data_IF_048794103603
#
_entry.id   IF_048794103603
#
_cell.length_a   1.000
_cell.length_b   1.000
_cell.length_c   1.000
_cell.angle_alpha   90.00
_cell.angle_beta   90.00
_cell.angle_gamma   90.00
#
_symmetry.space_group_name_H-M   'P 1'
#
loop_
_entity.id
_entity.type
_entity.pdbx_description
1 polymer ?
#
# COMPACT_ATOMS: atom_id res chain seq x y z
N UNK A 1 3.29 -6.37 15.25
CA UNK A 1 4.68 -6.06 14.07
C UNK A 1 4.26 -7.37 13.39
N UNK A 2 4.03 -6.90 12.27
CA UNK A 2 4.17 -7.78 11.21
C UNK A 2 5.25 -7.84 10.39
N UNK A 3 6.21 -8.70 11.32
CA UNK A 3 7.03 -9.45 10.58
C UNK A 3 7.20 -10.58 10.31
N UNK A 4 6.95 -10.82 8.93
CA UNK A 4 6.87 -12.17 8.24
C UNK A 4 7.70 -13.26 9.18
N UNK A 5 7.31 -14.00 10.88
CA UNK A 5 8.34 -14.72 11.13
C UNK A 5 8.08 -15.98 10.21
N UNK A 6 9.15 -16.41 9.49
CA UNK A 6 9.72 -18.19 9.10
C UNK A 6 11.07 -18.02 8.88
N UNK A 7 11.44 -18.57 9.61
CA UNK A 7 12.85 -19.46 9.65
C UNK A 7 14.35 -18.54 9.25
N UNK A 8 14.66 -19.06 10.93
CA UNK A 8 15.57 -17.96 11.35
C UNK A 8 17.09 -17.76 10.64
N UNK A 9 17.29 -18.45 9.60
CA UNK A 9 18.90 -18.26 9.01
C UNK A 9 19.04 -17.69 7.54
N UNK A 10 17.53 -17.14 6.95
CA UNK A 10 17.36 -17.27 5.67
C UNK A 10 17.17 -15.55 5.63
N UNK A 11 16.44 -14.52 7.05
CA UNK A 11 16.34 -13.52 6.51
C UNK A 11 17.60 -12.01 6.37
N UNK A 12 18.03 -12.65 4.86
CA UNK A 12 18.68 -11.08 4.41
C UNK A 12 18.12 -10.09 3.74
N UNK A 13 16.92 -10.25 3.93
CA UNK A 13 15.80 -9.29 3.80
C UNK A 13 14.34 -9.44 4.00
N UNK A 14 13.89 -7.78 4.71
CA UNK A 14 12.72 -7.35 5.50
C UNK A 14 12.09 -6.36 4.79
N UNK A 15 10.82 -6.90 4.33
CA UNK A 15 9.36 -5.91 4.33
C UNK A 15 8.86 -5.56 5.12
N UNK A 16 8.60 -4.29 5.39
CA UNK A 16 8.28 -3.67 6.68
C UNK A 16 7.01 -3.07 5.98
N UNK A 17 5.95 -3.35 6.24
CA UNK A 17 4.62 -3.34 5.84
C UNK A 17 3.58 -2.41 6.87
N UNK A 18 3.83 -0.93 6.47
CA UNK A 18 3.46 -0.14 7.10
C UNK A 18 1.93 0.57 7.30
N UNK A 19 1.40 1.58 8.35
CA UNK A 19 0.32 2.07 7.65
C UNK A 19 0.32 2.75 6.50
N UNK A 20 -0.83 2.71 5.79
CA UNK A 20 -1.06 2.80 4.47
C UNK A 20 -0.76 2.39 3.18
N UNK A 21 -0.61 0.88 3.59
CA UNK A 21 0.19 -0.31 2.42
C UNK A 21 -1.39 -0.72 2.21
N UNK A 22 -1.87 -0.95 0.80
CA UNK A 22 -2.80 -1.53 0.15
C UNK A 22 -2.87 -2.99 0.55
N UNK A 23 -4.32 -3.39 1.05
CA UNK A 23 -4.43 -4.80 1.59
C UNK A 23 -4.53 -4.76 2.70
N UNK A 24 -3.71 -5.79 3.23
CA UNK A 24 -3.19 -6.20 4.61
C UNK A 24 -2.43 -4.86 5.09
N UNK A 25 -2.14 -4.55 6.02
CA UNK A 25 -1.13 -3.48 6.64
C UNK A 25 -0.86 -3.24 7.74
N UNK A 26 0.24 -2.61 8.31
CA UNK A 26 -0.13 -2.22 9.72
C UNK A 26 -0.11 -1.34 10.24
N UNK A 27 -0.19 -1.04 11.15
CA UNK A 27 -0.61 0.43 11.63
C UNK A 27 0.31 1.61 12.08
N UNK A 28 1.77 0.71 11.95
CA UNK A 28 3.30 1.82 12.39
C UNK A 28 3.13 2.98 11.23
N UNK A 29 3.65 4.19 11.47
CA UNK A 29 4.35 4.98 10.65
C UNK A 29 5.62 4.66 10.17
N UNK A 30 5.61 4.94 8.99
CA UNK A 30 6.86 4.59 7.82
C UNK A 30 8.37 4.92 8.61
N UNK A 31 8.14 6.46 9.59
CA UNK A 31 9.16 7.09 9.86
C UNK A 31 9.68 6.42 11.15
N UNK A 32 8.71 5.62 12.15
CA UNK A 32 8.96 5.55 13.52
C UNK A 32 9.39 3.94 12.83
N UNK A 33 8.96 2.80 12.48
CA UNK A 33 9.57 1.35 12.07
C UNK A 33 10.58 1.06 11.45
N UNK A 34 10.71 2.13 10.18
CA UNK A 34 11.98 1.94 9.80
C UNK A 34 12.94 2.14 10.29
N UNK A 35 13.06 3.32 11.55
CA UNK A 35 14.06 3.70 12.49
C UNK A 35 14.58 3.05 13.61
N UNK A 36 13.29 2.20 13.98
CA UNK A 36 13.30 0.62 15.12
C UNK A 36 13.97 -0.42 14.50
N UNK A 37 13.62 -0.62 13.71
CA UNK A 37 13.81 -1.89 12.63
C UNK A 37 15.70 -1.30 12.11
N UNK A 38 16.31 -0.73 11.90
CA UNK A 38 17.17 -0.23 11.82
C UNK A 38 18.81 -0.14 13.02
N UNK A 39 17.62 -0.51 14.31
CA UNK A 39 18.62 -0.77 15.34
C UNK A 39 18.97 -1.95 15.28
N UNK A 40 18.41 -2.96 14.67
CA UNK A 40 19.01 -4.34 15.21
C UNK A 40 18.69 -5.17 13.91
N UNK A 41 18.37 -4.58 12.58
CA UNK A 41 18.54 -5.47 11.15
C UNK A 41 19.63 -4.77 10.63
N UNK A 42 20.64 -5.00 10.14
CA UNK A 42 21.35 -4.91 9.22
C UNK A 42 21.16 -5.40 7.84
N UNK A 43 20.07 -5.84 7.19
CA UNK A 43 20.11 -6.66 6.32
C UNK A 43 19.17 -5.94 5.24
N UNK A 44 18.79 -6.09 4.00
CA UNK A 44 17.57 -4.79 3.01
C UNK A 44 16.64 -4.95 2.97
N UNK A 45 16.17 -3.80 4.08
CA UNK A 45 15.26 -3.28 4.33
C UNK A 45 13.74 -3.18 3.15
N UNK A 46 12.77 -3.40 2.89
CA UNK A 46 12.23 -2.64 1.57
C UNK A 46 10.86 -2.25 2.76
N UNK A 47 10.59 -0.76 2.00
CA UNK A 47 9.66 -0.27 2.58
C UNK A 47 8.39 -0.15 1.70
N UNK A 48 7.26 -0.61 2.64
CA UNK A 48 5.76 -0.85 1.75
C UNK A 48 4.75 -0.08 2.63
N UNK A 49 4.35 1.60 2.41
CA UNK A 49 2.94 2.03 2.52
C UNK A 49 2.88 3.03 1.87
N UNK A 50 1.78 3.57 1.49
CA UNK A 50 1.52 5.37 0.94
C UNK A 50 2.61 5.60 -0.14
N UNK A 51 3.60 4.91 -1.03
CA UNK A 51 4.44 4.85 -2.00
C UNK A 51 3.88 4.65 -3.16
N UNK A 52 3.72 5.81 -4.15
CA UNK A 52 3.44 5.84 -5.03
C UNK A 52 3.63 7.03 -6.09
N UNK A 53 4.89 7.50 -5.91
CA UNK A 53 5.53 8.32 -6.92
C UNK A 53 7.10 8.42 -6.40
N UNK A 54 7.73 9.28 -7.54
CA UNK A 54 9.20 9.19 -6.98
C UNK A 54 9.79 10.10 -6.11
N UNK A 55 8.76 10.83 -5.60
CA UNK A 55 9.25 11.58 -4.05
C UNK A 55 8.94 10.77 -3.11
N UNK A 56 7.72 9.80 -2.87
CA UNK A 56 7.97 8.73 -1.63
C UNK A 56 8.66 7.83 -1.79
N UNK A 57 9.30 7.90 -2.68
CA UNK A 57 10.59 6.40 -3.28
C UNK A 57 11.41 7.32 -2.19
N UNK A 58 11.87 8.38 -2.60
CA UNK A 58 13.19 9.36 -2.04
C UNK A 58 12.75 9.32 -0.61
N UNK A 59 11.67 9.42 -0.01
CA UNK A 59 11.27 9.86 1.47
C UNK A 59 11.80 8.55 2.01
N UNK A 60 11.09 6.86 1.31
CA UNK A 60 11.70 5.55 1.52
C UNK A 60 12.97 5.91 2.02
N UNK A 61 13.98 6.04 0.94
CA UNK A 61 15.34 5.94 0.88
C UNK A 61 16.04 6.53 2.37
N UNK A 62 15.62 7.91 1.99
CA UNK A 62 16.05 9.04 3.49
C UNK A 62 15.71 8.32 4.97
N UNK A 63 14.28 8.08 4.96
CA UNK A 63 14.50 6.77 6.15
C UNK A 63 15.21 5.68 6.34
N UNK A 64 16.10 5.02 5.54
CA UNK A 64 16.62 4.41 5.79
C UNK A 64 16.62 2.96 5.20
N UNK A 65 15.56 2.78 4.47
CA UNK A 65 14.90 1.80 3.37
C UNK A 65 16.05 1.36 2.78
N UNK A 66 16.44 0.42 2.19
CA UNK A 66 17.02 -0.10 0.74
C UNK A 66 16.02 0.15 -0.38
N UNK A 67 15.03 -0.11 -0.33
CA UNK A 67 14.36 -0.38 -1.49
C UNK A 67 12.74 0.09 -1.00
N UNK A 68 11.92 0.60 -2.34
CA UNK A 68 10.27 1.02 -1.90
C UNK A 68 9.85 -0.24 -2.84
N UNK A 69 8.83 -0.80 -1.70
CA UNK A 69 7.78 -1.33 -2.14
C UNK A 69 6.64 -1.07 -2.91
N UNK A 70 6.32 -0.86 -4.15
CA UNK A 70 5.12 -0.24 -4.56
C UNK A 70 3.87 -1.01 -5.55
N UNK A 71 2.86 -1.41 -5.16
CA UNK A 71 1.73 -1.95 -5.63
C UNK A 71 0.55 -1.47 -6.21
N UNK A 72 0.17 -0.54 -5.37
CA UNK A 72 -1.18 0.41 -5.93
C UNK A 72 -0.96 1.03 -7.10
N UNK A 73 0.22 1.74 -7.45
CA UNK A 73 0.26 2.41 -8.60
C UNK A 73 0.45 1.42 -9.54
N UNK A 74 1.05 0.51 -9.75
CA UNK A 74 1.21 -0.66 -10.55
C UNK A 74 -0.39 -1.23 -11.30
N UNK A 75 -1.67 -1.50 -10.48
CA UNK A 75 -2.12 -1.63 -10.59
C UNK A 75 -3.26 -0.88 -11.64
N UNK A 76 -3.05 0.75 -12.07
CA UNK A 76 -3.40 1.51 -12.32
C UNK A 76 -2.46 1.84 -13.24
N UNK A 77 -2.66 0.24 -14.20
CA UNK A 77 -1.57 0.60 -15.50
C UNK A 77 -1.83 -0.40 -16.73
N UNK A 78 -1.66 0.14 -17.86
CA UNK A 78 -2.22 -0.67 -19.02
C UNK A 78 -2.80 -2.26 -18.93
N UNK A 79 -1.02 -2.38 -19.13
CA UNK A 79 -0.96 -3.88 -18.70
C UNK A 79 -1.52 -4.84 -17.12
N UNK A 80 -1.62 -4.09 -16.67
CA UNK A 80 -2.51 -4.81 -15.27
C UNK A 80 -3.79 -5.62 -15.34
N UNK A 81 -3.91 -6.55 -15.09
CA UNK A 81 -4.71 -7.53 -15.59
C UNK A 81 -6.25 -7.19 -14.51
N UNK A 82 -6.62 -6.00 -13.89
CA UNK A 82 -7.21 -5.76 -13.12
C UNK A 82 -8.77 -5.24 -13.68
N UNK A 83 -9.67 -5.51 -13.15
CA UNK A 83 -11.11 -4.45 -13.16
C UNK A 83 -10.90 -2.90 -13.97
N UNK A 84 -11.33 -2.74 -15.61
CA UNK A 84 -11.78 -1.65 -15.62
C UNK A 84 -11.90 -0.59 -14.52
N UNK A 85 -12.86 -0.88 -13.72
CA UNK A 85 -13.59 -0.32 -12.52
C UNK A 85 -12.52 0.21 -11.58
N UNK A 86 -11.86 -0.68 -11.41
CA UNK A 86 -11.00 -0.59 -10.13
C UNK A 86 -10.00 0.59 -10.47
N UNK A 87 -9.53 0.42 -11.61
CA UNK A 87 -8.40 1.75 -12.45
C UNK A 87 -9.05 2.77 -12.02
N UNK A 88 -9.97 2.89 -12.35
CA UNK A 88 -10.85 4.26 -12.67
C UNK A 88 -10.76 4.15 -11.12
N UNK A 89 -11.58 3.83 -10.22
CA UNK A 89 -11.75 4.40 -8.82
C UNK A 89 -10.21 4.26 -8.20
N UNK A 90 -9.13 4.04 -8.83
CA UNK A 90 -7.79 4.58 -8.03
C UNK A 90 -7.52 5.53 -8.43
N UNK A 91 -7.48 6.33 -9.71
CA UNK A 91 -7.92 7.43 -10.09
C UNK A 91 -8.65 8.40 -10.02
N UNK A 92 -9.79 8.18 -9.53
CA UNK A 92 -10.35 9.00 -9.13
C UNK A 92 -10.60 9.21 -7.72
N UNK A 93 -10.16 8.67 -6.43
CA UNK A 93 -10.35 8.43 -5.37
C UNK A 93 -8.88 9.49 -4.81
N UNK A 94 -9.12 9.40 -3.14
CA UNK A 94 -8.07 10.09 -2.70
C UNK A 94 -7.48 8.95 -1.14
N UNK A 95 -6.86 9.72 -0.91
CA UNK A 95 -6.17 9.20 0.79
C UNK A 95 -7.45 9.03 1.96
N UNK A 96 -8.60 9.90 2.08
CA UNK A 96 -9.75 9.95 2.47
C UNK A 96 -10.50 9.23 2.32
N UNK A 97 -10.57 8.33 0.88
CA UNK A 97 -11.41 7.24 0.57
C UNK A 97 -10.89 6.08 0.83
N UNK A 98 -10.13 5.76 1.71
CA UNK A 98 -9.43 4.84 2.27
C UNK A 98 -10.12 3.95 3.62
N UNK A 99 -10.65 3.07 3.73
CA UNK A 99 -11.35 2.70 5.27
C UNK A 99 -10.24 1.29 6.04
N UNK A 100 -9.91 1.45 6.86
CA UNK A 100 -8.90 0.41 7.66
C UNK A 100 -10.02 -0.60 8.11
N UNK A 101 -10.15 -2.13 7.71
CA UNK A 101 -10.80 -2.72 8.40
C UNK A 101 -10.78 -4.31 8.44
N UNK A 102 -11.18 -5.21 9.51
CA UNK A 102 -10.66 -6.56 9.53
C UNK A 102 -11.71 -7.10 8.81
N UNK A 103 -13.17 -6.84 8.55
CA UNK A 103 -14.68 -7.10 7.76
C UNK A 103 -14.14 -7.99 6.88
N UNK A 104 -12.98 -7.60 5.79
CA UNK A 104 -13.29 -8.66 4.59
C UNK A 104 -12.42 -9.92 4.43
N UNK A 105 -11.23 -9.25 5.50
CA UNK A 105 -10.35 -11.01 5.83
C UNK A 105 -9.98 -11.55 7.08
N UNK A 106 -10.79 -10.52 8.25
CA UNK A 106 -10.87 -11.18 9.30
C UNK A 106 -9.21 -10.79 10.12
N UNK A 107 -7.86 -10.33 8.74
CA UNK A 107 -6.70 -9.28 8.97
C UNK A 107 -7.34 -8.30 8.59
N UNK A 108 -6.74 -6.28 9.22
CA UNK A 108 -6.87 -5.47 9.06
C UNK A 108 -6.31 -4.87 7.66
N UNK A 109 -7.21 -4.50 6.76
CA UNK A 109 -6.15 -3.69 5.61
C UNK A 109 -7.12 -3.02 4.96
N UNK A 110 -6.30 -1.84 4.12
CA UNK A 110 -7.25 -0.93 3.66
C UNK A 110 -7.32 -0.84 2.39
N UNK A 111 -8.93 -0.95 2.37
CA UNK A 111 -9.63 -0.82 1.09
C UNK A 111 -10.20 0.52 0.76
N UNK A 112 -10.75 0.64 -0.80
CA UNK A 112 -11.33 1.48 -1.38
C UNK A 112 -12.95 2.03 -1.16
N UNK A 113 -13.09 2.96 0.08
CA UNK A 113 -14.65 3.41 0.24
C UNK A 113 -15.51 2.99 -0.88
N UNK A 114 -15.74 3.88 -2.42
CA UNK A 114 -16.15 3.15 -3.15
C UNK A 114 -16.52 1.67 -3.60
N UNK A 115 -15.80 0.99 -3.69
CA UNK A 115 -16.17 -0.26 -3.86
C UNK A 115 -16.66 -0.61 -2.43
N UNK A 116 -17.00 -0.95 -1.45
CA UNK A 116 -17.68 -1.09 -0.29
C UNK A 116 -18.67 -0.87 -0.21
N UNK A 117 -19.00 0.71 -1.31
CA UNK A 117 -20.56 1.27 -1.24
C UNK A 117 -20.95 0.18 -2.52
N UNK A 118 -20.18 0.05 -3.44
CA UNK A 118 -20.80 -0.82 -4.81
C UNK A 118 -20.72 -2.22 -4.45
N UNK A 119 -20.73 -2.82 -3.62
CA UNK A 119 -20.99 -3.96 -2.71
C UNK A 119 -22.32 -3.59 -1.77
N UNK A 120 -22.68 -2.70 -1.22
CA UNK A 120 -23.76 -2.72 -0.81
C UNK A 120 -23.57 -2.63 0.77
N UNK A 121 -22.48 -2.57 0.99
CA UNK A 121 -21.99 -1.73 2.71
C UNK A 121 -21.63 -0.55 2.85
N UNK A 122 -22.15 0.40 4.06
CA UNK A 122 -21.33 1.49 4.66
C UNK A 122 -20.05 1.67 5.19
N UNK A 123 -19.65 1.85 4.61
CA UNK A 123 -17.84 1.87 4.54
C UNK A 123 -18.00 2.87 6.18
N UNK A 124 -18.39 3.75 6.61
CA UNK A 124 -18.42 4.83 7.72
C UNK A 124 -18.79 3.42 9.06
N UNK A 125 -19.54 2.72 8.85
CA UNK A 125 -20.73 1.54 9.88
C UNK A 125 -20.26 0.11 9.63
N UNK A 126 -18.74 0.32 9.15
CA UNK A 126 -18.32 -1.30 9.02
C UNK A 126 -18.17 -2.36 10.37
N UNK A 127 -18.82 -2.97 10.42
CA UNK A 127 -18.66 -4.27 11.58
C UNK A 127 -17.63 -4.98 11.89
N UNK A 128 -16.73 -4.97 12.71
CA UNK A 128 -15.73 -6.33 13.17
C UNK A 128 -15.37 -7.08 12.67
N UNK A 129 -14.76 -7.82 12.27
CA UNK A 129 -14.77 -8.97 11.86
C UNK A 129 -15.40 -10.32 13.11
N UNK A 130 -15.78 -11.36 13.14
CA UNK A 130 -15.62 -11.97 14.25
C UNK A 130 -14.88 -13.61 14.00
N UNK A 131 -13.99 -12.96 14.48
CA UNK A 131 -12.60 -13.98 14.66
C UNK A 131 -13.12 -15.44 14.79
N UNK A 132 -14.33 -15.75 15.36
CA UNK A 132 -14.67 -17.31 15.45
C UNK A 132 -14.99 -18.27 14.08
N UNK A 133 -15.93 -16.95 13.20
CA UNK A 133 -16.16 -17.37 11.97
C UNK A 133 -15.27 -17.29 10.92
N UNK A 134 -14.15 -17.28 11.27
CA UNK A 134 -13.02 -17.13 9.92
C UNK A 134 -12.44 -17.96 9.13
N UNK A 135 -13.35 -18.48 7.67
CA UNK A 135 -12.96 -18.89 7.06
C UNK A 135 -12.01 -18.83 6.18
N UNK A 136 -11.20 -19.33 6.00
CA UNK A 136 -9.76 -18.77 5.23
C UNK A 136 -9.70 -19.67 3.54
N UNK A 137 -10.87 -20.63 3.51
CA UNK A 137 -11.06 -20.97 2.08
C UNK A 137 -12.46 -20.74 1.25
N UNK A 138 -13.22 -19.42 2.02
CA UNK A 138 -14.51 -18.85 1.18
C UNK A 138 -14.65 -17.74 1.87
N UNK A 139 -13.97 -16.58 1.51
CA UNK A 139 -13.87 -15.12 1.99
C UNK A 139 -15.56 -14.80 2.81
N UNK A 140 -15.34 -14.80 3.68
CA UNK A 140 -16.77 -14.74 4.83
C UNK A 140 -18.35 -14.52 4.38
N UNK A 141 -19.02 -14.34 5.27
CA UNK A 141 -20.80 -14.79 4.78
C UNK A 141 -21.14 -13.42 4.53
N UNK A 142 -20.11 -12.49 3.57
CA UNK A 142 -20.79 -11.49 2.62
C UNK A 142 -20.76 -12.12 1.45
N UNK A 143 -21.61 -11.69 0.50
CA UNK A 143 -22.38 -12.07 -0.48
C UNK A 143 -21.49 -11.69 -1.72
N UNK A 144 -20.22 -10.77 -1.39
CA UNK A 144 -19.53 -10.91 -2.43
C UNK A 144 -18.11 -10.99 -1.43
N UNK A 145 -17.21 -11.85 -2.76
CA UNK A 145 -15.85 -12.04 -2.46
C UNK A 145 -14.87 -11.41 -2.53
N UNK A 146 -14.47 -11.31 -1.14
CA UNK A 146 -13.72 -10.02 -0.44
C UNK A 146 -12.62 -9.55 -1.95
N UNK A 147 -12.32 -10.22 -2.48
CA UNK A 147 -11.03 -9.67 -3.32
C UNK A 147 -11.18 -9.67 -4.79
N UNK A 148 -12.84 -10.15 -5.06
CA UNK A 148 -13.36 -9.50 -6.64
C UNK A 148 -13.95 -8.60 -6.00
N UNK A 149 -14.43 -7.81 -5.44
CA UNK A 149 -15.89 -7.35 -5.24
C UNK A 149 -15.30 -5.52 -4.34
N UNK A 150 -14.54 -6.16 -3.36
CA UNK A 150 -13.94 -5.09 -2.70
C UNK A 150 -12.53 -4.80 -2.69
N UNK A 151 -11.85 -3.70 -3.26
CA UNK A 151 -11.26 -3.57 -3.88
C UNK A 151 -10.27 -2.58 -2.72
N UNK A 152 -8.63 -3.59 -1.95
CA UNK A 152 -7.40 -2.86 -1.92
C UNK A 152 -6.91 -1.68 -2.11
N UNK A 153 -6.41 -1.19 -1.37
CA UNK A 153 -5.81 0.45 -1.67
C UNK A 153 -5.00 0.80 -0.66
N UNK A 154 -3.73 1.67 -1.07
CA UNK A 154 -2.60 2.28 -0.37
C UNK A 154 -3.41 3.78 0.08
N UNK A 155 -2.64 4.27 0.89
CA UNK A 155 -2.84 5.62 1.14
C UNK A 155 -2.54 6.92 -0.31
N UNK A 156 -1.63 6.06 -1.21
CA UNK A 156 -0.66 6.90 -1.72
C UNK A 156 -1.67 7.28 -2.98
N UNK A 157 -2.86 7.08 -3.19
CA UNK A 157 -3.71 6.73 -4.37
C UNK A 157 -3.79 8.02 -4.88
N UNK A 158 -4.02 9.27 -4.32
CA UNK A 158 -4.56 10.90 -4.36
C UNK A 158 -3.21 11.25 -5.16
N UNK A 159 -2.10 10.52 -5.56
CA UNK A 159 -0.62 11.04 -6.60
C UNK A 159 -0.92 10.18 -8.38
N UNK A 160 -2.70 9.39 -8.21
CA UNK A 160 -2.40 8.43 -9.26
C UNK A 160 -3.46 9.14 -9.82
N UNK A 161 -3.33 9.68 -11.32
CA UNK A 161 -3.77 10.26 -12.02
C UNK A 161 -4.43 10.28 -13.66
N UNK A 162 -3.62 8.62 -13.70
CA UNK A 162 -3.80 8.36 -14.92
C UNK A 162 -3.70 6.61 -15.01
N UNK A 163 -3.50 5.97 -15.62
CA UNK A 163 -3.09 4.34 -16.30
C UNK A 163 -2.20 4.44 -17.07
N UNK A 164 -1.49 5.14 -17.36
CA UNK A 164 -0.13 4.80 -18.19
C UNK A 164 0.78 3.36 -18.38
N UNK A 165 1.37 3.14 -19.38
CA UNK A 165 1.85 1.81 -19.21
C UNK A 165 2.87 1.64 -18.68
N UNK A 166 3.62 0.75 -18.16
CA UNK A 166 4.63 0.28 -16.95
C UNK A 166 5.41 0.99 -17.52
N UNK A 167 5.95 1.05 -18.85
CA UNK A 167 7.15 1.82 -19.09
C UNK A 167 7.17 2.98 -19.11
N UNK A 168 6.42 3.66 -19.13
CA UNK A 168 5.81 5.14 -18.97
C UNK A 168 6.11 6.04 -17.56
N UNK A 169 5.26 4.69 -16.90
CA UNK A 169 5.07 4.98 -15.06
C UNK A 169 6.77 4.51 -14.46
N UNK A 170 7.20 3.69 -14.91
CA UNK A 170 8.71 3.63 -14.52
C UNK A 170 9.67 4.87 -14.70
N UNK A 171 9.61 5.35 -15.76
CA UNK A 171 10.14 6.65 -16.47
C UNK A 171 9.63 7.62 -15.90
N UNK A 172 8.28 8.20 -15.42
CA UNK A 172 7.64 8.67 -14.46
C UNK A 172 8.04 8.77 -13.33
N UNK A 173 8.21 7.62 -12.60
CA UNK A 173 8.94 7.27 -11.08
C UNK A 173 10.23 7.94 -10.99
N UNK A 174 11.05 7.43 -12.27
CA UNK A 174 12.68 7.93 -12.22
C UNK A 174 12.69 8.94 -11.99
N UNK A 175 11.81 10.50 -12.78
CA UNK A 175 11.82 11.53 -13.19
C UNK A 175 11.64 12.40 -11.82
N UNK A 176 10.53 12.03 -11.01
CA UNK A 176 10.10 12.33 -10.00
C UNK A 176 11.29 11.89 -8.88
N UNK A 177 11.54 11.02 -8.74
CA UNK A 177 13.16 10.65 -7.84
C UNK A 177 14.20 11.59 -8.12
N UNK A 178 14.60 12.18 -9.27
CA UNK A 178 15.73 12.56 -9.30
C UNK A 178 14.90 14.23 -9.07
N UNK A 179 14.08 14.15 -9.49
CA UNK A 179 13.48 15.73 -9.19
C UNK A 179 13.73 16.19 -7.75
N UNK A 180 13.03 15.45 -6.39
CA UNK A 180 12.87 15.11 -5.50
C UNK A 180 14.43 15.57 -4.78
N UNK A 181 15.29 14.48 -5.42
CA UNK A 181 16.50 14.23 -4.85
C UNK A 181 17.51 15.94 -5.05
N UNK A 182 16.98 16.25 -6.00
CA UNK A 182 17.95 17.89 -6.46
C UNK A 182 17.00 18.77 -5.16
N UNK A 183 15.45 18.67 -5.35
CA UNK A 183 15.23 19.61 -4.48
C UNK A 183 15.87 19.73 -2.81
N UNK A 184 15.98 18.51 -2.49
CA UNK A 184 16.51 18.17 -0.99
C UNK A 184 18.08 18.59 -1.18
N UNK A 185 18.39 18.63 -2.17
CA UNK A 185 20.18 19.31 -2.17
C UNK A 185 20.15 20.84 -2.05
N UNK A 186 19.09 21.30 -3.16
CA UNK A 186 19.25 22.95 -2.75
C UNK A 186 18.43 23.43 -1.65
N UNK A 187 17.49 22.57 -0.35
CA UNK A 187 16.99 23.23 0.28
C UNK A 187 18.26 22.85 1.72
N UNK A 188 19.19 21.90 1.18
CA UNK A 188 20.65 22.27 2.00
C UNK A 188 21.87 23.05 2.16
N UNK A 189 21.03 23.78 0.95
CA UNK A 189 22.32 25.17 0.73
C UNK A 189 21.84 26.75 1.18
N UNK A 190 20.75 26.50 1.52
CA UNK A 190 19.88 27.75 1.79
C UNK A 190 19.73 27.59 3.52
#
# INVERSE_FOLDING_TARGET
>A
LLVSSAASDVYKRQILVCAGAGGHAGTHSPFALVREVKEWFDGTILLSGSISDGHSIASALALGADLAYIGTRFIATKEANADQGYKDMLISSSASDIVYSSLFTGVHGNYLKPSIEKAGLDPENLPSADKTKMNFGSGGNTKSKAWKDIWGSGQGIGSIKNDPSVQDLVDELKNQYEQAYGELQEKKTA
#
